data_IF_186465945513
#
_entry.id   IF_186465945513
#
_cell.length_a   1.000
_cell.length_b   1.000
_cell.length_c   1.000
_cell.angle_alpha   90.00
_cell.angle_beta   90.00
_cell.angle_gamma   90.00
#
_symmetry.space_group_name_H-M   'P 1'
#
loop_
_entity.id
_entity.type
_entity.pdbx_description
1 polymer ?
#
# COMPACT_ATOMS: atom_id res chain seq x y z
N UNK A 1 -43.88 10.83 -7.97
CA UNK A 1 -42.75 10.67 -8.97
C UNK A 1 -41.46 11.77 -8.82
N UNK A 2 -41.53 13.08 -8.62
CA UNK A 2 -40.41 13.85 -8.42
C UNK A 2 -39.97 13.16 -7.48
N UNK A 3 -40.12 12.89 -6.03
CA UNK A 3 -39.19 12.32 -4.75
C UNK A 3 -38.85 10.99 -4.96
N UNK A 4 -39.38 10.25 -5.78
CA UNK A 4 -38.66 8.81 -5.85
C UNK A 4 -37.89 8.89 -6.93
N UNK A 5 -37.72 9.81 -7.24
CA UNK A 5 -36.28 10.19 -8.67
C UNK A 5 -35.51 11.26 -8.04
N UNK A 6 -35.44 11.72 -6.66
CA UNK A 6 -34.31 13.04 -5.67
C UNK A 6 -33.85 11.35 -4.54
N UNK A 7 -34.55 10.52 -4.58
CA UNK A 7 -34.14 9.49 -3.37
C UNK A 7 -33.34 8.40 -4.59
N UNK A 8 -33.47 8.14 -5.56
CA UNK A 8 -32.78 7.20 -5.96
C UNK A 8 -31.38 7.89 -6.90
N UNK A 9 -31.46 8.98 -7.21
CA UNK A 9 -29.93 9.84 -7.03
C UNK A 9 -29.36 10.04 -6.06
N UNK A 10 -29.81 10.26 -4.84
CA UNK A 10 -29.16 10.42 -3.42
C UNK A 10 -28.72 8.93 -2.82
N UNK A 11 -29.21 8.29 -3.32
CA UNK A 11 -28.70 6.58 -3.21
C UNK A 11 -27.49 6.31 -4.15
N UNK A 12 -27.61 6.49 -4.76
CA UNK A 12 -26.86 6.30 -6.19
C UNK A 12 -25.76 7.56 -5.90
N UNK A 13 -25.40 8.62 -5.70
CA UNK A 13 -24.34 9.00 -4.88
C UNK A 13 -23.56 8.51 -4.22
N UNK A 14 -24.64 8.13 -2.55
CA UNK A 14 -23.73 7.76 -1.52
C UNK A 14 -23.05 6.38 -1.79
N UNK A 15 -23.61 5.44 -2.61
CA UNK A 15 -23.27 4.29 -3.14
C UNK A 15 -21.65 4.32 -4.08
N UNK A 16 -21.90 5.59 -4.47
CA UNK A 16 -20.43 5.84 -5.32
C UNK A 16 -19.57 6.16 -4.39
N UNK A 17 -19.87 7.23 -3.72
CA UNK A 17 -18.75 7.82 -2.31
C UNK A 17 -18.57 6.51 -1.91
N UNK A 18 -19.39 5.57 -1.14
CA UNK A 18 -18.74 4.12 -0.54
C UNK A 18 -17.55 3.72 -1.38
N UNK A 19 -18.08 3.51 -2.82
CA UNK A 19 -16.96 2.74 -3.84
C UNK A 19 -15.83 3.38 -4.00
N UNK A 20 -16.04 4.55 -4.33
CA UNK A 20 -14.96 5.72 -3.83
C UNK A 20 -13.74 5.85 -2.49
N UNK A 21 -14.59 5.75 -1.68
CA UNK A 21 -13.88 5.76 -0.73
C UNK A 21 -13.08 4.12 0.26
N UNK A 22 -13.37 3.42 -0.74
CA UNK A 22 -12.71 2.15 -0.07
C UNK A 22 -10.90 2.16 0.10
N UNK A 23 -10.45 2.38 1.21
CA UNK A 23 -9.02 2.43 0.90
C UNK A 23 -8.52 1.31 0.13
N UNK A 24 -7.76 1.71 -0.38
CA UNK A 24 -7.04 0.79 -1.56
C UNK A 24 -6.17 -0.65 -0.67
N UNK A 25 -7.09 -1.53 -0.32
CA UNK A 25 -6.80 -2.46 0.82
C UNK A 25 -7.43 -3.89 0.18
N UNK A 26 -8.02 -3.51 -0.81
CA UNK A 26 -8.61 -4.84 -1.50
C UNK A 26 -7.98 -5.04 -2.87
N UNK A 27 -7.04 -6.02 -2.67
CA UNK A 27 -6.65 -6.85 -3.59
C UNK A 27 -5.64 -5.86 -4.77
N UNK A 28 -4.52 -4.68 -4.32
CA UNK A 28 -3.77 -4.65 -4.94
C UNK A 28 -2.92 -5.66 -5.51
N UNK A 29 -3.11 -5.71 -7.02
CA UNK A 29 -2.29 -6.79 -7.81
C UNK A 29 -0.69 -6.32 -7.69
N UNK A 30 -0.07 -7.10 -8.48
CA UNK A 30 1.68 -6.94 -8.10
C UNK A 30 1.99 -5.65 -9.30
N UNK A 31 2.75 -4.85 -8.80
CA UNK A 31 3.12 -3.82 -9.08
C UNK A 31 3.56 -3.73 -10.83
N UNK A 32 3.34 -3.00 -11.99
CA UNK A 32 3.68 -3.44 -13.02
C UNK A 32 5.23 -3.69 -13.31
N UNK A 33 6.09 -2.72 -12.41
CA UNK A 33 7.73 -3.89 -12.36
C UNK A 33 7.63 -4.84 -11.95
N UNK A 34 6.69 -4.98 -11.32
CA UNK A 34 7.13 -6.51 -10.51
C UNK A 34 6.55 -7.64 -11.18
N UNK A 35 5.48 -7.22 -12.45
CA UNK A 35 5.45 -8.09 -13.74
C UNK A 35 6.10 -8.30 -14.52
N UNK A 36 7.18 -7.11 -15.06
CA UNK A 36 8.54 -7.07 -16.07
C UNK A 36 9.44 -7.60 -16.09
N UNK A 37 9.62 -7.67 -14.41
CA UNK A 37 11.24 -8.04 -13.99
C UNK A 37 11.00 -9.91 -13.64
N UNK A 38 10.02 -9.71 -12.73
CA UNK A 38 9.72 -11.34 -12.38
C UNK A 38 9.13 -12.22 -13.41
N UNK A 39 10.04 -13.37 -13.76
CA UNK A 39 9.42 -14.66 -14.32
C UNK A 39 7.62 -15.31 -13.73
N UNK A 40 6.83 -15.20 -14.09
CA UNK A 40 5.71 -15.50 -14.06
C UNK A 40 5.27 -16.91 -13.49
N UNK A 41 6.12 -17.34 -13.01
CA UNK A 41 6.06 -18.58 -11.99
C UNK A 41 6.65 -18.06 -10.69
N UNK A 42 7.48 -16.94 -10.49
CA UNK A 42 7.65 -16.52 -9.27
C UNK A 42 7.03 -15.35 -8.59
N UNK A 43 6.15 -14.52 -9.87
CA UNK A 43 5.29 -13.74 -9.82
C UNK A 43 4.57 -13.48 -8.20
N UNK A 44 3.56 -14.71 -8.63
CA UNK A 44 2.50 -14.30 -7.39
C UNK A 44 3.30 -14.90 -6.30
N UNK A 45 3.99 -15.86 -5.79
CA UNK A 45 4.72 -16.21 -4.70
C UNK A 45 5.38 -14.94 -4.03
N UNK A 46 6.30 -14.63 -4.43
CA UNK A 46 6.85 -13.53 -4.41
C UNK A 46 5.58 -12.00 -4.01
N UNK A 47 4.95 -11.77 -4.64
CA UNK A 47 3.43 -10.33 -4.52
C UNK A 47 2.85 -10.91 -3.10
N UNK A 48 2.29 -12.34 -2.66
CA UNK A 48 1.73 -12.39 -1.75
C UNK A 48 2.59 -12.25 -0.32
N UNK A 49 4.04 -12.82 -0.41
CA UNK A 49 4.51 -12.76 0.71
C UNK A 49 5.03 -11.39 0.45
N UNK A 50 5.34 -10.23 -0.17
CA UNK A 50 5.17 -8.94 0.31
C UNK A 50 4.08 -8.59 1.05
N UNK A 51 2.83 -8.80 0.36
CA UNK A 51 1.72 -8.27 1.26
C UNK A 51 1.56 -9.29 2.66
N UNK A 52 1.87 -10.12 2.53
CA UNK A 52 2.34 -11.18 4.36
C UNK A 52 2.89 -10.17 4.87
N UNK A 53 4.12 -9.35 4.55
CA UNK A 53 5.01 -9.02 5.02
C UNK A 53 4.55 -7.37 6.03
N UNK A 54 3.37 -7.17 4.51
CA UNK A 54 3.39 -5.71 4.71
C UNK A 54 1.53 -5.18 5.12
N UNK A 55 1.36 -6.73 5.64
CA UNK A 55 0.13 -6.80 5.90
C UNK A 55 -0.48 -5.50 7.56
N UNK A 56 -1.60 -4.82 6.91
CA UNK A 56 -1.82 -3.96 7.44
C UNK A 56 -2.74 -4.34 9.22
N UNK A 57 -3.61 -5.24 9.26
CA UNK A 57 -3.70 -5.67 10.61
C UNK A 57 -2.64 -6.68 11.38
N UNK A 58 -1.41 -6.63 11.36
CA UNK A 58 -0.40 -7.06 11.95
C UNK A 58 0.29 -6.45 13.63
N UNK A 59 1.48 -6.96 14.09
CA UNK A 59 1.09 -6.28 15.02
C UNK A 59 2.17 -4.76 15.33
N UNK A 60 2.76 -4.93 14.42
CA UNK A 60 3.40 -3.97 13.82
C UNK A 60 2.52 -2.78 12.72
N UNK A 61 2.35 -1.32 13.56
CA UNK A 61 2.35 -0.46 12.22
C UNK A 61 2.92 -0.60 11.21
N UNK A 62 2.54 0.19 10.21
CA UNK A 62 3.04 0.81 8.70
C UNK A 62 4.55 1.31 8.70
N UNK A 63 4.77 2.53 9.82
CA UNK A 63 5.23 2.94 10.01
C UNK A 63 6.54 2.33 10.61
N UNK A 64 6.49 1.67 11.51
CA UNK A 64 7.52 0.61 12.01
C UNK A 64 8.17 -0.33 11.11
N UNK A 65 6.98 -0.72 10.52
CA UNK A 65 7.53 -2.18 9.09
C UNK A 65 8.68 -1.13 8.02
N UNK A 66 8.15 0.00 7.60
CA UNK A 66 8.91 0.83 6.69
C UNK A 66 10.24 0.67 7.45
N UNK A 67 10.50 1.95 8.24
CA UNK A 67 11.87 2.01 8.77
C UNK A 67 12.53 0.84 9.70
N UNK A 68 11.87 -0.60 9.74
CA UNK A 68 12.76 -1.94 9.79
C UNK A 68 13.50 -2.08 8.21
N UNK A 69 12.23 -1.82 7.50
CA UNK A 69 12.63 -2.29 6.02
C UNK A 69 14.10 -1.48 5.66
N UNK A 70 13.55 -0.07 6.01
CA UNK A 70 14.67 1.35 5.37
C UNK A 70 16.10 0.93 6.11
N UNK A 71 16.48 0.35 7.18
CA UNK A 71 17.33 -0.03 8.27
C UNK A 71 18.10 -1.08 7.62
N UNK A 72 17.03 -2.17 6.95
CA UNK A 72 17.65 -3.37 6.09
C UNK A 72 18.47 -3.16 5.21
N UNK A 73 17.48 -2.27 3.86
CA UNK A 73 17.83 -1.86 3.12
C UNK A 73 18.77 -0.99 2.56
N UNK A 74 19.77 0.38 3.91
CA UNK A 74 20.59 0.41 4.35
C UNK A 74 21.43 -0.47 4.40
N UNK A 75 21.75 -1.44 5.03
CA UNK A 75 23.12 -2.11 5.14
C UNK A 75 23.07 -3.42 3.73
N UNK A 76 22.58 -3.73 3.37
CA UNK A 76 22.49 -4.60 1.72
C UNK A 76 22.96 -2.95 0.59
N UNK A 77 23.08 -1.97 1.06
CA UNK A 77 22.41 -0.45 0.29
C UNK A 77 21.78 -1.09 -1.09
N UNK A 78 21.13 -1.43 -1.03
CA UNK A 78 20.15 -1.44 -1.99
C UNK A 78 19.40 0.16 -2.54
N UNK A 79 20.37 0.67 -3.23
CA UNK A 79 19.23 2.03 -3.78
C UNK A 79 17.50 2.38 -3.85
N UNK A 80 17.64 1.39 -4.70
CA UNK A 80 16.24 1.44 -5.15
C UNK A 80 15.46 1.03 -3.79
N UNK A 81 15.68 -0.01 -2.96
CA UNK A 81 14.93 0.10 -2.00
C UNK A 81 15.37 0.85 -0.41
N UNK A 82 16.37 1.57 -0.76
CA UNK A 82 16.20 2.73 0.71
C UNK A 82 15.59 4.10 0.00
N UNK A 83 15.39 4.09 -1.36
CA UNK A 83 14.68 5.39 -2.04
C UNK A 83 13.18 4.71 -1.75
N UNK A 84 12.55 3.86 -1.91
CA UNK A 84 11.15 3.16 -1.94
C UNK A 84 10.73 3.12 -0.32
N UNK A 85 11.57 2.41 0.59
CA UNK A 85 11.13 2.81 2.14
C UNK A 85 11.12 4.22 2.64
N UNK A 86 12.24 4.75 2.26
CA UNK A 86 11.92 6.21 2.47
C UNK A 86 10.76 6.80 2.47
N UNK A 87 9.98 6.59 1.58
CA UNK A 87 8.91 7.19 0.58
C UNK A 87 7.85 6.45 1.58
N UNK A 88 7.62 5.43 1.52
CA UNK A 88 6.73 4.35 1.83
C UNK A 88 6.88 5.30 3.91
N UNK A 89 8.02 5.08 4.31
CA UNK A 89 7.81 5.53 5.76
C UNK A 89 7.49 6.98 5.65
N UNK A 90 7.66 7.57 5.42
CA UNK A 90 7.19 9.43 4.74
C UNK A 90 5.66 9.17 5.17
N UNK A 91 5.43 8.34 3.89
CA UNK A 91 3.97 8.05 3.64
C UNK A 91 3.06 7.22 5.01
N UNK A 92 3.46 6.23 5.46
CA UNK A 92 2.92 5.76 6.73
C UNK A 92 3.41 7.41 8.20
N UNK A 93 3.40 8.25 8.12
CA UNK A 93 4.22 9.72 9.19
C UNK A 93 5.27 9.12 10.03
N UNK A 94 6.44 8.64 9.12
CA UNK A 94 8.10 9.08 9.56
C UNK A 94 8.40 10.28 9.59
N UNK A 95 8.70 10.55 10.24
CA UNK A 95 9.60 11.92 10.19
C UNK A 95 10.94 11.95 9.92
N UNK A 96 12.01 13.28 9.23
CA UNK A 96 13.03 12.97 8.82
C UNK A 96 14.01 12.93 9.85
N UNK A 97 14.05 13.04 11.06
CA UNK A 97 14.80 12.80 12.34
C UNK A 97 14.59 10.93 12.20
N UNK A 98 13.49 10.57 12.27
CA UNK A 98 13.07 8.96 12.44
C UNK A 98 14.08 8.23 11.62
N UNK A 99 14.06 8.46 10.54
CA UNK A 99 14.77 8.38 8.81
C UNK A 99 16.02 8.55 9.26
N UNK A 100 16.77 8.95 9.87
CA UNK A 100 18.04 9.22 9.98
C UNK A 100 18.79 8.10 10.99
N UNK A 101 17.78 8.11 11.79
CA UNK A 101 18.55 6.77 13.07
C UNK A 101 18.74 5.71 12.54
#
# INVERSE_FOLDING_TARGET
MSVMRTLLASAGLALLLALATEPGVRAQEAPEWMKQTLPDQALKPHWDESRAVMNPTGALDAKTKQLIALGVAAQIPCAYCVSAHTKAAKAAGATDAQIKE
#
